data_IF_185387560905
#
_entry.id   IF_185387560905
#
_cell.length_a   1.000
_cell.length_b   1.000
_cell.length_c   1.000
_cell.angle_alpha   90.00
_cell.angle_beta   90.00
_cell.angle_gamma   90.00
#
_symmetry.space_group_name_H-M   'P 1'
#
loop_
_entity.id
_entity.type
_entity.pdbx_description
1 polymer ?
#
# COMPACT_ATOMS: atom_id res chain seq x y z
N UNK A 1 -15.59 -32.97 26.61
CA UNK A 1 -15.83 -33.32 24.98
C UNK A 1 -14.42 -32.25 24.56
N UNK A 2 -13.53 -32.77 23.64
CA UNK A 2 -12.97 -32.23 22.51
C UNK A 2 -14.06 -31.29 21.71
N UNK A 3 -14.38 -29.90 21.41
CA UNK A 3 -14.86 -29.54 19.81
C UNK A 3 -14.37 -29.89 18.94
N UNK A 4 -15.09 -30.78 18.21
CA UNK A 4 -14.60 -31.00 16.69
C UNK A 4 -14.76 -30.17 15.97
N UNK A 5 -14.10 -28.96 15.46
CA UNK A 5 -14.46 -28.09 15.09
C UNK A 5 -14.25 -28.96 13.47
N UNK A 6 -15.17 -28.51 12.28
CA UNK A 6 -15.02 -28.41 11.54
C UNK A 6 -13.81 -28.16 10.61
N UNK A 7 -13.16 -28.96 9.75
CA UNK A 7 -11.90 -28.54 9.01
C UNK A 7 -11.72 -26.88 8.47
N UNK A 8 -13.41 -26.79 7.80
CA UNK A 8 -13.35 -25.27 7.42
C UNK A 8 -13.53 -24.42 8.23
N UNK A 9 -13.99 -24.61 9.33
CA UNK A 9 -14.33 -23.71 11.19
C UNK A 9 -13.08 -23.20 11.14
N UNK A 10 -12.22 -24.00 11.48
CA UNK A 10 -10.88 -24.79 12.05
C UNK A 10 -10.01 -23.30 11.53
N UNK A 11 -10.13 -23.66 9.87
CA UNK A 11 -9.46 -22.48 8.90
C UNK A 11 -9.72 -21.67 9.13
N UNK A 12 -11.11 -21.32 9.21
CA UNK A 12 -11.60 -19.81 9.51
C UNK A 12 -11.34 -19.08 10.96
N UNK A 13 -11.29 -19.72 11.98
CA UNK A 13 -11.06 -19.22 12.99
C UNK A 13 -9.21 -18.95 13.38
N UNK A 14 -8.45 -19.77 12.15
CA UNK A 14 -6.95 -19.57 12.44
C UNK A 14 -6.69 -18.16 11.36
N UNK A 15 -7.52 -17.87 10.48
CA UNK A 15 -7.31 -17.05 9.78
C UNK A 15 -7.99 -15.61 10.51
N UNK A 16 -8.79 -15.74 10.64
CA UNK A 16 -9.74 -14.45 12.20
C UNK A 16 -8.65 -14.24 12.78
N UNK A 17 -8.15 -14.93 13.55
CA UNK A 17 -6.61 -15.02 14.99
C UNK A 17 -5.63 -14.32 14.39
N UNK A 18 -5.11 -14.93 12.85
CA UNK A 18 -3.89 -14.58 12.52
C UNK A 18 -4.09 -12.94 12.05
N UNK A 19 -5.23 -12.59 11.41
CA UNK A 19 -5.99 -10.86 11.24
C UNK A 19 -5.43 -10.20 11.99
N UNK A 20 -5.93 -11.04 13.78
CA UNK A 20 -6.54 -10.22 14.71
C UNK A 20 -4.61 -9.88 15.59
N UNK A 21 -3.88 -10.96 15.37
CA UNK A 21 -2.62 -10.52 15.77
C UNK A 21 -1.30 -9.85 14.78
N UNK A 22 -1.84 -9.88 13.28
CA UNK A 22 -1.03 -8.52 12.48
C UNK A 22 -1.61 -7.15 13.03
N UNK A 23 -2.98 -7.11 13.36
CA UNK A 23 -3.13 -5.98 13.68
C UNK A 23 -2.86 -5.43 14.29
N UNK A 24 -3.01 -6.04 16.13
CA UNK A 24 -2.18 -5.78 17.12
C UNK A 24 -0.97 -6.00 16.98
N UNK A 25 0.17 -6.95 16.52
CA UNK A 25 1.60 -6.07 16.52
C UNK A 25 1.69 -5.19 15.57
N UNK A 26 1.26 -4.91 14.86
CA UNK A 26 1.22 -3.28 14.15
C UNK A 26 0.62 -2.10 14.26
N UNK A 27 -0.12 -2.32 15.72
CA UNK A 27 -0.29 -1.38 16.07
C UNK A 27 0.76 -1.34 17.57
N UNK A 28 1.21 -2.43 17.91
CA UNK A 28 2.21 -2.21 19.05
C UNK A 28 3.76 -1.65 18.24
N UNK A 29 3.88 -1.78 17.02
CA UNK A 29 4.67 -1.35 16.30
C UNK A 29 4.50 0.18 15.95
N UNK A 30 2.91 0.58 15.62
CA UNK A 30 3.07 2.04 15.06
C UNK A 30 2.97 2.91 16.36
N UNK A 31 2.60 2.66 17.69
CA UNK A 31 2.99 2.94 18.96
C UNK A 31 4.00 3.29 19.52
N UNK A 32 5.08 2.70 18.87
CA UNK A 32 6.22 3.16 19.08
C UNK A 32 6.79 4.26 18.16
N UNK A 33 5.85 5.03 18.18
CA UNK A 33 6.35 6.91 17.18
C UNK A 33 4.84 7.58 17.55
N UNK A 34 4.37 7.01 18.57
CA UNK A 34 2.86 7.98 18.95
C UNK A 34 3.38 9.75 19.40
N UNK A 35 2.53 10.15 19.29
CA UNK A 35 3.00 12.15 18.97
C UNK A 35 1.85 12.71 19.72
N UNK A 36 0.78 12.16 19.89
CA UNK A 36 -0.56 12.66 20.77
C UNK A 36 -1.09 12.03 21.76
N UNK A 37 -0.87 12.58 22.34
CA UNK A 37 -1.85 11.76 23.96
C UNK A 37 -0.88 10.13 24.31
N UNK A 38 0.05 9.64 24.11
CA UNK A 38 0.15 8.15 23.48
C UNK A 38 -0.54 7.70 22.98
N UNK A 39 -1.65 7.85 21.99
CA UNK A 39 -2.19 7.06 21.32
C UNK A 39 -2.37 7.34 19.60
N UNK A 40 -2.24 8.74 19.02
CA UNK A 40 -1.64 8.46 17.80
C UNK A 40 -0.92 8.72 17.32
N UNK A 41 -0.31 7.97 16.10
CA UNK A 41 0.81 8.11 15.58
C UNK A 41 0.44 8.41 13.89
N UNK A 42 1.58 8.93 12.96
CA UNK A 42 1.83 9.38 11.68
C UNK A 42 1.44 8.26 11.11
N UNK A 43 1.95 6.92 11.23
CA UNK A 43 1.67 5.60 10.25
C UNK A 43 1.11 4.67 11.38
N UNK A 44 -0.04 4.21 11.23
CA UNK A 44 -0.83 3.73 11.70
C UNK A 44 -0.54 1.65 10.80
N UNK A 45 0.37 0.93 10.81
CA UNK A 45 0.18 -0.28 9.89
C UNK A 45 -1.26 -0.90 10.38
N UNK A 46 -1.93 -0.98 11.42
CA UNK A 46 -2.80 -1.75 11.32
C UNK A 46 -4.02 -1.67 10.37
N UNK A 47 -4.06 -0.24 10.12
CA UNK A 47 -4.85 0.07 9.00
C UNK A 47 -4.59 -0.57 7.66
N UNK A 48 -3.20 -0.97 7.04
CA UNK A 48 -2.70 -1.14 6.13
C UNK A 48 -3.31 -2.74 6.03
N UNK A 49 -2.78 -3.61 7.08
CA UNK A 49 -3.20 -5.01 7.23
C UNK A 49 -4.58 -5.34 7.26
N UNK A 50 -5.49 -4.40 7.72
CA UNK A 50 -6.85 -4.57 8.04
C UNK A 50 -7.54 -4.43 6.37
N UNK A 51 -7.24 -3.65 5.91
CA UNK A 51 -7.53 -3.48 4.67
C UNK A 51 -6.84 -4.47 3.55
N UNK A 52 -5.63 -4.88 3.46
CA UNK A 52 -5.25 -6.05 2.89
C UNK A 52 -5.62 -7.49 3.28
N UNK A 53 -6.35 -7.91 4.57
CA UNK A 53 -7.17 -9.03 5.16
C UNK A 53 -8.48 -8.70 4.42
N UNK A 54 -8.92 -7.86 4.21
CA UNK A 54 -10.21 -7.73 3.62
C UNK A 54 -10.06 -8.12 1.92
N UNK A 55 -9.19 -7.54 1.44
CA UNK A 55 -9.17 -7.52 0.21
C UNK A 55 -8.68 -8.80 -0.47
N UNK A 56 -7.93 -9.47 0.78
CA UNK A 56 -7.26 -11.02 0.35
C UNK A 56 -8.39 -12.11 0.41
N UNK A 57 -8.95 -11.71 2.18
CA UNK A 57 -9.99 -12.69 2.42
C UNK A 57 -11.70 -12.33 2.56
N UNK A 58 -11.75 -11.28 1.62
CA UNK A 58 -13.55 -10.89 1.80
C UNK A 58 -13.62 -9.92 3.11
N UNK A 59 -14.71 -9.72 2.96
CA UNK A 59 -15.76 -9.82 4.36
C UNK A 59 -15.53 -9.99 5.48
N UNK A 60 -15.84 -11.70 5.55
CA UNK A 60 -15.45 -12.44 6.32
C UNK A 60 -13.99 -12.31 7.24
N UNK A 61 -13.19 -11.53 7.24
CA UNK A 61 -11.97 -11.09 7.73
C UNK A 61 -12.51 -10.44 8.90
N UNK A 62 -13.58 -9.60 8.42
CA UNK A 62 -13.93 -8.53 9.60
C UNK A 62 -14.07 -8.76 10.91
N UNK A 63 -13.87 -9.74 11.45
CA UNK A 63 -14.27 -10.17 12.77
C UNK A 63 -12.94 -10.12 13.54
N UNK A 64 -11.44 -10.28 12.49
CA UNK A 64 -10.24 -10.28 13.18
C UNK A 64 -9.70 -9.35 13.14
N UNK A 65 -9.91 -8.00 12.42
CA UNK A 65 -9.93 -6.65 12.64
C UNK A 65 -10.39 -5.95 13.86
N UNK A 66 -12.10 -5.91 14.18
CA UNK A 66 -12.32 -5.61 15.26
C UNK A 66 -11.92 -6.17 16.44
N UNK A 67 -11.43 -7.59 16.42
CA UNK A 67 -10.59 -8.30 17.25
C UNK A 67 -9.51 -7.74 18.00
N UNK A 68 -8.33 -7.56 17.07
CA UNK A 68 -7.24 -6.92 16.65
C UNK A 68 -7.20 -5.62 17.28
N UNK A 69 -8.04 -4.82 17.28
CA UNK A 69 -8.86 -3.39 17.01
C UNK A 69 -8.92 -3.35 18.58
N UNK A 70 -10.12 -3.98 19.21
CA UNK A 70 -10.59 -4.51 20.74
C UNK A 70 -9.35 -4.51 21.65
N UNK A 71 -8.85 -5.15 21.53
CA UNK A 71 -7.21 -5.78 22.42
C UNK A 71 -6.53 -4.26 22.09
N UNK A 72 -6.02 -3.59 21.46
CA UNK A 72 -5.17 -2.66 21.30
C UNK A 72 -6.04 -1.56 21.90
N UNK A 73 -7.17 -1.10 22.06
CA UNK A 73 -7.71 -0.63 22.23
C UNK A 73 -8.34 -0.34 24.11
N UNK A 74 -8.04 -1.85 24.56
CA UNK A 74 -9.20 -2.19 25.79
C UNK A 74 -7.77 -1.49 26.65
N UNK A 75 -6.72 -1.63 26.23
CA UNK A 75 -5.21 -0.99 27.09
C UNK A 75 -5.42 0.52 27.29
N UNK A 76 -5.68 1.11 26.33
CA UNK A 76 -5.67 2.67 26.21
C UNK A 76 -6.76 3.28 26.54
N UNK A 77 -8.24 2.77 26.55
CA UNK A 77 -9.41 3.61 26.72
C UNK A 77 -10.74 2.88 27.77
N UNK A 78 -11.47 3.71 28.19
CA UNK A 78 -12.66 3.08 28.57
C UNK A 78 -13.22 2.37 27.57
N UNK A 79 -14.18 1.85 28.65
CA UNK A 79 -14.63 0.57 27.91
C UNK A 79 -15.38 0.95 26.62
N UNK A 80 -16.78 1.95 27.09
CA UNK A 80 -17.51 2.80 26.24
C UNK A 80 -16.96 3.21 25.00
N UNK A 81 -15.85 4.17 25.30
CA UNK A 81 -14.94 4.23 23.86
C UNK A 81 -13.84 3.43 23.62
N UNK A 82 -13.89 2.21 23.57
CA UNK A 82 -13.07 1.31 23.40
C UNK A 82 -13.92 0.54 22.36
N UNK A 83 -15.07 0.24 23.17
CA UNK A 83 -15.79 -0.20 21.67
C UNK A 83 -16.62 0.34 20.83
N UNK A 84 -16.49 2.43 20.67
CA UNK A 84 -16.95 3.05 19.62
C UNK A 84 -15.62 3.38 18.69
N UNK A 85 -14.34 3.25 19.29
CA UNK A 85 -12.79 3.34 17.83
C UNK A 85 -13.01 1.92 17.45
N UNK A 86 -13.48 0.82 18.52
CA UNK A 86 -13.09 -0.77 17.70
C UNK A 86 -14.14 -0.40 16.33
N UNK A 87 -15.30 0.02 16.89
CA UNK A 87 -16.26 -0.21 15.54
C UNK A 87 -15.69 0.91 14.55
N UNK A 88 -15.20 2.34 14.61
CA UNK A 88 -14.79 2.81 13.62
C UNK A 88 -13.11 2.43 12.91
N UNK A 89 -12.46 2.11 13.79
CA UNK A 89 -11.18 1.19 12.92
C UNK A 89 -11.63 -0.16 12.79
N UNK A 90 -12.84 -0.72 12.35
CA UNK A 90 -13.53 -1.81 11.37
C UNK A 90 -14.11 -1.17 10.43
N UNK A 91 -14.86 -0.01 10.48
CA UNK A 91 -15.66 0.14 9.46
C UNK A 91 -14.64 0.98 8.70
N UNK A 92 -14.01 1.57 8.62
CA UNK A 92 -13.05 2.82 7.80
C UNK A 92 -12.43 1.70 6.62
N UNK A 93 -12.13 0.37 7.28
CA UNK A 93 -11.03 -0.71 6.10
C UNK A 93 -12.40 -1.55 5.23
N UNK A 94 -13.78 -1.40 6.22
CA UNK A 94 -14.84 -2.02 5.60
C UNK A 94 -15.59 -1.40 4.36
N UNK A 95 -15.38 -0.41 4.63
CA UNK A 95 -16.36 0.91 3.60
C UNK A 95 -14.94 1.00 2.59
N UNK A 96 -13.44 1.27 2.64
CA UNK A 96 -12.36 1.00 2.23
C UNK A 96 -12.64 0.02 0.79
N UNK A 97 -12.69 -1.13 1.73
CA UNK A 97 -12.63 -2.69 0.63
C UNK A 97 -14.11 -2.64 -0.55
N UNK A 98 -15.38 -2.01 0.53
CA UNK A 98 -16.56 -2.09 -0.82
C UNK A 98 -16.58 -0.93 -1.38
N UNK A 99 -15.94 0.45 -1.45
CA UNK A 99 -15.34 1.03 -2.34
C UNK A 99 -14.48 0.40 -3.80
N UNK A 100 -13.40 0.19 -3.27
CA UNK A 100 -12.39 -0.75 -4.25
C UNK A 100 -12.97 -1.69 -4.77
N UNK A 101 -14.04 -2.80 -4.31
CA UNK A 101 -14.68 -3.60 -4.65
C UNK A 101 -15.76 -3.15 -5.79
N UNK A 102 -16.47 -2.23 -5.30
CA UNK A 102 -17.29 -1.39 -6.18
C UNK A 102 -16.60 -1.06 -7.91
N UNK A 103 -15.59 0.01 -7.59
CA UNK A 103 -15.21 -0.05 -8.85
C UNK A 103 -14.25 -0.98 -9.26
N UNK A 104 -14.18 -2.20 -9.27
CA UNK A 104 -13.73 -3.67 -9.45
C UNK A 104 -11.68 -3.33 -9.71
N UNK A 105 -11.85 -2.76 -8.18
CA UNK A 105 -10.04 -2.76 -7.95
C UNK A 105 -9.11 -4.33 -8.47
N UNK A 106 -7.99 -4.17 -8.99
CA UNK A 106 -7.44 -5.31 -9.07
C UNK A 106 -6.05 -5.36 -8.27
N UNK A 107 -5.80 -6.06 -7.62
CA UNK A 107 -4.79 -6.57 -6.55
C UNK A 107 -3.37 -6.40 -7.29
N UNK A 108 -3.24 -6.61 -8.66
CA UNK A 108 -1.91 -6.33 -9.47
C UNK A 108 -1.19 -4.92 -8.98
N UNK A 109 -2.26 -4.22 -9.04
CA UNK A 109 -1.68 -2.46 -8.86
C UNK A 109 -1.45 -1.94 -10.38
N UNK A 110 -1.05 -2.81 -11.22
CA UNK A 110 -0.87 -2.99 -12.82
C UNK A 110 -1.32 -1.96 -13.33
N UNK A 111 -2.65 -1.79 -13.44
CA UNK A 111 -3.24 -0.29 -13.61
C UNK A 111 -3.38 1.05 -12.94
N UNK A 112 -3.11 2.23 -13.67
CA UNK A 112 -3.44 3.39 -13.30
C UNK A 112 -4.35 3.93 -12.43
N UNK A 113 -5.77 3.26 -12.91
CA UNK A 113 -7.25 2.98 -12.53
C UNK A 113 -7.28 2.69 -11.06
N UNK A 114 -6.45 1.35 -11.09
CA UNK A 114 -5.91 0.67 -9.42
C UNK A 114 -5.49 1.37 -8.69
N UNK A 115 -3.99 2.11 -8.91
CA UNK A 115 -3.23 2.85 -7.91
C UNK A 115 -4.25 4.19 -7.36
N UNK A 116 -5.01 5.22 -8.52
CA UNK A 116 -6.10 5.43 -8.14
C UNK A 116 -7.30 5.61 -7.55
N UNK A 117 -7.63 4.36 -7.31
CA UNK A 117 -8.45 4.08 -6.28
C UNK A 117 -8.11 3.63 -5.24
N UNK A 118 -7.06 2.77 -5.30
CA UNK A 118 -6.59 2.68 -3.73
C UNK A 118 -6.36 3.65 -2.89
N UNK A 119 -5.91 5.26 -3.96
CA UNK A 119 -5.19 6.17 -2.63
C UNK A 119 -6.22 6.93 -2.52
N UNK A 120 -7.72 7.06 -3.43
CA UNK A 120 -8.39 8.10 -3.18
C UNK A 120 -9.57 7.36 -2.50
N UNK A 121 -9.90 5.94 -2.96
CA UNK A 121 -10.85 5.09 -2.23
C UNK A 121 -10.67 4.29 -1.18
N UNK A 122 -9.45 3.50 -0.80
CA UNK A 122 -9.21 3.34 -0.23
C UNK A 122 -8.02 4.19 0.87
N UNK A 123 -7.21 4.57 0.79
CA UNK A 123 -6.94 5.71 2.08
C UNK A 123 -7.59 6.74 2.08
N UNK A 124 -7.72 7.51 1.76
CA UNK A 124 -8.22 9.01 1.68
C UNK A 124 -9.68 8.47 2.04
N UNK A 125 -10.75 8.27 1.08
CA UNK A 125 -12.21 8.11 2.10
C UNK A 125 -12.76 7.28 2.17
N UNK A 126 -12.37 5.90 2.72
CA UNK A 126 -12.42 4.63 3.67
C UNK A 126 -11.88 4.93 5.23
N UNK A 127 -10.63 5.70 5.35
CA UNK A 127 -9.99 6.37 6.80
C UNK A 127 -10.35 7.20 6.83
N UNK A 128 -11.74 8.76 6.57
CA UNK A 128 -12.00 9.59 7.05
C UNK A 128 -13.12 9.46 7.55
N UNK A 129 -13.91 8.13 7.77
CA UNK A 129 -14.94 7.17 8.41
C UNK A 129 -13.92 7.00 9.78
N UNK A 130 -12.86 6.03 9.44
CA UNK A 130 -12.29 5.80 10.97
C UNK A 130 -11.73 6.54 11.93
N UNK A 131 -10.82 8.08 11.25
CA UNK A 131 -10.92 9.33 11.91
C UNK A 131 -12.22 9.91 12.24
N UNK A 132 -13.29 9.73 11.93
CA UNK A 132 -14.46 11.14 11.93
C UNK A 132 -14.96 9.95 13.17
N UNK A 133 -15.31 8.63 13.18
CA UNK A 133 -15.43 7.78 14.73
C UNK A 133 -14.71 7.69 15.76
N UNK A 134 -13.59 7.84 15.53
CA UNK A 134 -12.57 7.73 16.36
C UNK A 134 -12.61 9.71 17.15
N UNK A 135 -11.96 10.56 16.67
CA UNK A 135 -12.23 11.82 17.13
C UNK A 135 -13.40 11.69 17.36
N UNK A 136 -14.52 11.68 16.99
CA UNK A 136 -16.28 12.12 17.73
C UNK A 136 -16.32 11.21 18.85
N UNK A 137 -15.90 9.87 19.37
CA UNK A 137 -15.71 9.16 20.03
C UNK A 137 -14.94 9.89 21.23
N UNK A 138 -14.23 10.32 20.97
CA UNK A 138 -13.36 11.46 22.05
C UNK A 138 -13.38 12.84 22.44
N UNK A 139 -14.03 13.39 21.25
CA UNK A 139 -14.77 14.44 21.84
C UNK A 139 -16.42 14.40 22.58
N UNK A 140 -16.88 13.18 22.32
CA UNK A 140 -18.30 12.89 23.34
C UNK A 140 -17.88 12.35 24.34
N UNK A 141 -17.02 11.60 24.61
CA UNK A 141 -16.50 11.05 26.16
C UNK A 141 -16.01 11.78 26.73
N UNK A 142 -15.38 13.92 26.50
CA UNK A 142 -14.73 14.79 27.11
C UNK A 142 -13.50 14.08 27.16
N UNK A 143 -12.77 13.67 26.26
CA UNK A 143 -11.10 13.38 26.37
C UNK A 143 -10.46 14.33 25.66
N UNK A 144 -11.16 14.86 24.64
CA UNK A 144 -10.57 16.22 24.28
C UNK A 144 -11.61 17.13 23.68
N UNK A 145 -11.25 18.25 23.97
CA UNK A 145 -12.27 19.64 23.61
C UNK A 145 -12.20 19.80 22.39
N UNK A 146 -13.35 20.22 21.68
CA UNK A 146 -13.91 20.74 21.04
C UNK A 146 -12.78 21.29 20.18
N UNK A 147 -12.02 22.00 20.53
CA UNK A 147 -11.40 22.81 19.89
C UNK A 147 -9.77 22.06 19.20
N UNK A 148 -9.91 21.05 19.93
CA UNK A 148 -8.76 20.33 19.53
C UNK A 148 -9.39 18.53 18.60
N UNK A 149 -10.23 18.96 18.26
CA UNK A 149 -11.19 17.93 17.20
C UNK A 149 -10.48 17.49 15.94
N UNK A 150 -10.28 18.77 15.43
CA UNK A 150 -9.77 19.12 14.05
C UNK A 150 -8.19 18.17 13.93
N UNK A 151 -7.51 19.17 14.65
CA UNK A 151 -5.92 18.46 15.17
C UNK A 151 -5.74 16.82 15.22
N UNK A 152 -6.83 16.83 16.39
CA UNK A 152 -6.85 14.79 16.66
C UNK A 152 -7.07 13.84 15.16
N UNK A 153 -8.44 14.65 14.21
CA UNK A 153 -8.56 14.18 13.24
C UNK A 153 -7.78 14.25 12.11
N UNK A 154 -7.07 14.98 11.60
CA UNK A 154 -6.38 14.80 10.56
C UNK A 154 -4.96 14.24 10.86
N UNK A 155 -4.45 13.92 12.14
CA UNK A 155 -3.49 13.26 12.80
C UNK A 155 -3.98 11.69 12.11
N UNK A 156 -4.98 11.18 13.19
CA UNK A 156 -5.78 9.88 12.91
C UNK A 156 -6.21 9.64 11.81
N UNK A 157 -6.44 10.41 10.56
CA UNK A 157 -6.54 10.12 8.79
C UNK A 157 -5.68 10.14 8.60
N UNK A 158 -3.83 10.79 9.02
CA UNK A 158 -2.93 11.00 8.65
C UNK A 158 -2.14 9.53 9.02
N UNK A 159 -2.56 9.17 9.89
CA UNK A 159 -1.85 7.58 10.23
C UNK A 159 -2.64 6.73 9.80
N UNK A 160 -3.92 6.81 9.50
CA UNK A 160 -4.33 5.52 8.51
C UNK A 160 -4.74 5.21 7.38
N UNK A 161 -4.90 6.74 6.65
CA UNK A 161 -4.05 6.85 4.89
C UNK A 161 -2.48 6.35 4.55
N UNK A 162 -2.06 6.81 5.32
CA UNK A 162 -0.31 6.19 5.04
C UNK A 162 -0.36 4.69 5.68
N UNK A 163 -0.84 3.74 6.28
CA UNK A 163 -1.30 2.57 7.03
C UNK A 163 -1.43 1.90 5.31
N UNK A 164 -2.76 2.70 4.80
CA UNK A 164 -3.25 1.46 3.21
C UNK A 164 -2.20 1.74 2.61
N UNK A 165 -1.87 3.55 1.90
CA UNK A 165 -1.06 3.79 1.02
C UNK A 165 0.60 3.25 1.20
N UNK A 166 1.28 2.73 2.08
CA UNK A 166 2.19 2.00 2.41
C UNK A 166 2.35 0.46 2.24
N UNK A 167 1.57 0.07 3.03
CA UNK A 167 1.65 -1.45 3.80
C UNK A 167 0.80 -2.10 2.17
N UNK A 168 -0.25 -1.68 1.80
CA UNK A 168 -1.21 -2.45 0.99
C UNK A 168 -0.28 -2.81 -0.57
N UNK A 169 0.17 -1.65 -1.10
CA UNK A 169 0.87 -2.19 -2.71
C UNK A 169 2.17 -2.66 -1.94
N UNK A 170 3.18 -2.32 -0.90
CA UNK A 170 4.49 -3.39 -0.73
C UNK A 170 4.05 -5.17 -0.14
N UNK A 171 2.79 -5.02 -0.03
CA UNK A 171 2.67 -6.62 0.21
C UNK A 171 1.97 -7.06 -0.51
N UNK A 172 1.20 -6.63 -1.77
CA UNK A 172 0.78 -6.77 -3.02
C UNK A 172 2.23 -6.69 -3.84
N UNK A 173 3.31 -5.58 -3.82
CA UNK A 173 4.04 -6.40 -4.82
C UNK A 173 5.33 -7.21 -4.44
N UNK A 174 5.59 -7.40 -3.23
CA UNK A 174 6.13 -9.37 -2.41
C UNK A 174 5.28 -10.21 -3.21
N UNK A 175 3.68 -10.08 -3.02
CA UNK A 175 3.30 -11.50 -3.90
C UNK A 175 3.79 -11.58 -5.11
N UNK A 176 3.93 -10.74 -5.96
CA UNK A 176 4.04 -10.96 -7.44
C UNK A 176 6.18 -11.10 -7.72
N UNK A 177 6.95 -10.60 -6.79
CA UNK A 177 7.68 -11.57 -6.88
C UNK A 177 8.29 -12.44 -6.94
N UNK A 178 8.74 -12.78 -8.12
CA UNK A 178 9.67 -14.20 -8.45
C UNK A 178 11.41 -14.17 -8.34
N UNK A 179 11.27 -14.51 -7.15
CA UNK A 179 12.91 -14.20 -6.53
C UNK A 179 14.10 -15.09 -7.55
N UNK A 180 13.81 -16.13 -7.98
CA UNK A 180 14.37 -16.69 -8.71
C UNK A 180 14.98 -16.83 -10.28
N UNK A 181 14.76 -15.53 -10.69
CA UNK A 181 15.35 -15.38 -12.18
C UNK A 181 16.00 -13.95 -12.30
N UNK A 182 16.66 -13.67 -11.37
CA UNK A 182 17.22 -11.99 -10.68
C UNK A 182 18.59 -12.17 -10.99
N UNK A 183 19.45 -11.58 -11.24
CA UNK A 183 21.14 -11.76 -11.30
C UNK A 183 21.37 -10.76 -10.48
N UNK A 184 22.22 -11.12 -9.23
CA UNK A 184 22.76 -10.36 -7.91
C UNK A 184 23.05 -8.92 -8.17
N UNK A 185 22.92 -8.77 -9.56
CA UNK A 185 23.60 -6.83 -9.15
C UNK A 185 21.87 -6.60 -9.73
N UNK A 186 20.78 -6.72 -9.59
CA UNK A 186 19.66 -6.60 -9.90
C UNK A 186 19.27 -6.47 -8.64
N UNK A 187 19.50 -6.90 -7.29
CA UNK A 187 19.05 -6.55 -5.97
C UNK A 187 20.30 -5.82 -5.22
N UNK A 188 21.51 -5.96 -5.62
CA UNK A 188 22.76 -4.70 -5.74
C UNK A 188 21.85 -3.17 -6.08
N UNK A 189 21.56 -3.06 -7.27
CA UNK A 189 20.80 -1.85 -7.65
C UNK A 189 19.79 -1.34 -6.42
N UNK A 190 18.66 -2.39 -6.24
CA UNK A 190 17.42 -2.12 -5.41
C UNK A 190 18.10 -1.96 -4.09
N UNK A 191 18.94 -2.23 -3.54
CA UNK A 191 19.62 -2.15 -1.59
C UNK A 191 20.01 -0.71 -2.03
N UNK A 192 20.51 -0.58 -3.41
CA UNK A 192 21.64 0.55 -3.49
C UNK A 192 20.32 1.89 -3.19
N UNK A 193 19.06 2.12 -4.33
CA UNK A 193 17.96 2.71 -4.41
C UNK A 193 17.90 2.71 -2.99
N UNK A 194 17.28 1.80 -2.48
CA UNK A 194 16.09 1.90 -0.87
C UNK A 194 17.45 2.59 0.13
N UNK A 195 18.67 2.08 -0.01
CA UNK A 195 19.66 3.39 0.80
C UNK A 195 19.69 4.41 0.80
N UNK A 196 19.93 4.60 -0.48
CA UNK A 196 20.06 6.00 -1.00
C UNK A 196 19.03 7.07 -0.50
N UNK A 197 17.43 6.66 -1.16
CA UNK A 197 16.77 7.22 -0.80
C UNK A 197 16.44 7.36 0.76
N UNK A 198 16.75 6.47 1.19
CA UNK A 198 16.83 6.92 2.96
C UNK A 198 17.98 7.82 3.66
N UNK A 199 18.74 7.33 3.09
CA UNK A 199 20.05 8.69 3.47
C UNK A 199 19.51 10.39 3.09
N UNK A 200 19.08 10.26 1.91
CA UNK A 200 18.92 11.56 1.14
C UNK A 200 17.18 12.14 2.29
N UNK A 201 16.14 11.06 2.54
CA UNK A 201 15.11 11.67 3.41
C UNK A 201 15.46 11.84 4.79
N UNK A 202 16.43 10.75 4.98
CA UNK A 202 17.23 11.56 6.84
C UNK A 202 17.68 12.55 6.40
N UNK A 203 18.20 13.04 5.78
CA UNK A 203 18.86 14.46 5.67
C UNK A 203 18.00 15.33 5.03
N UNK A 204 16.59 15.40 4.31
CA UNK A 204 15.38 16.26 4.26
C UNK A 204 14.83 16.43 5.01
N UNK A 205 14.77 15.66 6.15
CA UNK A 205 13.64 15.73 6.78
C UNK A 205 14.03 16.13 8.14
N UNK A 206 15.50 16.47 8.31
CA UNK A 206 16.45 17.29 9.68
C UNK A 206 16.41 18.51 9.36
N UNK A 207 17.43 18.89 8.16
CA UNK A 207 17.62 20.06 7.41
C UNK A 207 16.51 21.06 7.75
N UNK A 208 16.47 22.54 8.16
CA UNK A 208 15.91 23.70 7.55
C UNK A 208 15.59 24.09 6.37
N UNK A 209 17.02 23.09 5.66
CA UNK A 209 16.32 23.32 3.47
C UNK A 209 15.75 22.62 3.31
N UNK A 210 14.01 23.16 2.61
CA UNK A 210 13.27 22.47 2.31
C UNK A 210 13.32 21.35 1.33
N UNK A 211 14.24 20.14 1.46
CA UNK A 211 14.45 19.69 0.42
C UNK A 211 13.84 18.14 0.41
N UNK A 212 12.88 17.64 1.10
CA UNK A 212 11.61 16.97 0.89
C UNK A 212 11.54 16.52 -0.79
N UNK A 213 11.62 17.25 -1.71
CA UNK A 213 10.81 16.68 -2.78
C UNK A 213 12.09 16.18 -3.71
N UNK A 214 13.41 16.25 -2.79
CA UNK A 214 14.63 15.09 -3.92
C UNK A 214 14.26 13.99 -3.40
N UNK A 215 13.04 13.14 -3.21
CA UNK A 215 12.31 12.16 -2.89
C UNK A 215 12.26 11.75 -4.36
N UNK A 216 11.48 12.59 -4.92
CA UNK A 216 10.94 12.50 -6.54
C UNK A 216 11.77 11.45 -7.51
N UNK A 217 13.01 11.97 -7.64
CA UNK A 217 14.41 11.50 -8.52
C UNK A 217 14.35 10.23 -8.25
N UNK A 218 14.32 9.23 -7.22
CA UNK A 218 14.26 8.35 -6.30
C UNK A 218 13.31 7.18 -6.40
N UNK A 219 12.52 7.90 -6.31
CA UNK A 219 10.56 7.41 -7.10
C UNK A 219 10.86 7.09 -8.77
N UNK A 220 11.27 8.25 -9.23
CA UNK A 220 11.01 8.05 -11.03
C UNK A 220 12.12 7.07 -10.77
N UNK A 221 13.21 7.14 -10.65
CA UNK A 221 14.02 5.95 -10.70
C UNK A 221 13.88 4.81 -10.09
N UNK A 222 13.34 4.39 -9.25
CA UNK A 222 12.26 3.04 -8.85
C UNK A 222 11.48 2.84 -9.89
N UNK A 223 10.14 3.34 -10.39
CA UNK A 223 9.45 3.11 -10.86
C UNK A 223 9.80 2.43 -12.29
N UNK A 224 10.87 3.06 -12.90
CA UNK A 224 11.37 2.70 -14.46
C UNK A 224 11.98 1.81 -14.41
N UNK A 225 12.78 1.46 -12.85
CA UNK A 225 13.34 0.41 -13.20
C UNK A 225 13.04 -0.86 -12.37
N UNK A 226 12.47 -0.69 -11.23
CA UNK A 226 12.08 -1.56 -10.70
C UNK A 226 10.52 -2.12 -10.23
N UNK A 227 9.66 -0.98 -11.25
CA UNK A 227 8.27 -0.62 -10.68
C UNK A 227 8.24 -0.68 -9.66
N UNK A 228 6.49 -1.48 -9.18
CA UNK A 228 5.86 -1.64 -7.86
C UNK A 228 6.87 -1.53 -6.91
N UNK A 229 7.59 -2.75 -7.25
CA UNK A 229 9.02 -3.51 -5.98
C UNK A 229 9.67 -2.42 -5.99
N UNK A 230 10.44 -1.70 -6.46
CA UNK A 230 11.33 -0.42 -6.00
C UNK A 230 10.79 0.72 -5.28
N UNK A 231 9.37 1.11 -5.86
CA UNK A 231 8.57 2.35 -5.88
C UNK A 231 7.70 1.96 -4.46
N UNK A 232 7.37 1.16 -4.39
CA UNK A 232 6.70 1.29 -2.84
C UNK A 232 7.86 1.25 -1.50
N UNK A 233 8.75 0.60 -1.21
CA UNK A 233 9.39 0.82 -0.38
C UNK A 233 10.52 2.01 -0.14
N UNK A 234 11.06 2.50 -1.40
CA UNK A 234 11.06 4.17 -1.41
C UNK A 234 10.37 5.15 -1.00
N UNK A 235 9.26 4.96 -1.43
CA UNK A 235 7.25 5.95 -1.35
C UNK A 235 7.05 5.23 0.86
N UNK A 236 7.25 4.54 0.96
CA UNK A 236 7.26 4.29 2.42
C UNK A 236 8.61 4.58 3.33
N UNK A 237 10.03 4.47 2.98
CA UNK A 237 10.81 5.31 3.62
C UNK A 237 10.36 6.82 3.47
N UNK A 238 10.17 7.26 2.70
CA UNK A 238 9.90 8.71 2.45
C UNK A 238 8.65 9.04 3.09
N UNK A 239 8.01 8.86 3.14
CA UNK A 239 6.49 9.42 3.99
C UNK A 239 7.06 8.70 5.50
N UNK A 240 7.30 7.69 5.59
CA UNK A 240 7.95 7.55 7.17
C UNK A 240 9.07 8.35 7.74
N UNK A 241 9.99 8.82 7.06
CA UNK A 241 10.87 9.33 7.45
C UNK A 241 10.49 10.81 7.81
N UNK A 242 9.57 11.46 6.51
CA UNK A 242 8.52 12.91 6.83
C UNK A 242 8.28 12.99 8.24
N UNK A 243 7.15 11.50 8.14
CA UNK A 243 6.30 11.93 9.29
C UNK A 243 7.20 11.89 10.57
N UNK A 244 8.29 11.13 10.13
CA UNK A 244 9.33 11.27 12.19
C UNK A 244 9.40 12.63 12.14
N UNK A 245 9.73 13.24 10.78
CA UNK A 245 10.49 14.93 10.77
C UNK A 245 9.33 15.55 11.55
N UNK A 246 8.21 15.30 10.82
CA UNK A 246 6.93 16.21 11.44
C UNK A 246 6.55 15.66 12.86
N UNK A 247 6.89 14.75 12.82
CA UNK A 247 6.71 14.44 14.55
C UNK A 247 7.61 15.21 15.27
N UNK A 248 8.88 15.03 15.28
CA UNK A 248 10.04 15.29 16.28
C UNK A 248 9.66 16.95 16.01
N UNK A 249 9.00 17.79 15.23
CA UNK A 249 8.73 19.08 14.76
C UNK A 249 10.58 19.47 14.29
N UNK A 250 11.02 19.15 13.17
CA UNK A 250 12.47 18.94 12.88
C UNK A 250 12.33 19.43 11.84
N UNK A 251 13.23 20.12 10.80
CA UNK A 251 13.97 20.48 9.83
C UNK A 251 12.36 21.42 9.22
N UNK A 252 12.00 20.53 7.56
CA UNK A 252 10.82 21.32 6.85
C UNK A 252 9.33 21.63 7.91
N UNK A 253 9.36 21.21 9.15
CA UNK A 253 8.08 21.08 10.35
C UNK A 253 8.49 21.79 11.60
N UNK A 254 9.78 22.19 11.77
CA UNK A 254 10.02 22.95 13.16
C UNK A 254 8.74 24.05 13.48
N UNK A 255 9.12 24.88 12.69
CA UNK A 255 8.04 26.41 12.93
C UNK A 255 6.56 25.88 12.91
N UNK A 256 5.86 25.33 12.30
CA UNK A 256 4.72 24.60 12.07
C UNK A 256 3.64 24.52 13.39
N UNK A 257 2.29 25.10 13.25
CA UNK A 257 1.35 24.48 14.25
C UNK A 257 0.81 23.26 13.28
N UNK A 258 0.42 22.49 14.60
CA UNK A 258 -0.07 20.91 14.38
C UNK A 258 -0.98 20.50 13.16
N UNK A 259 -1.84 21.51 13.15
CA UNK A 259 -3.08 22.07 11.42
C UNK A 259 -1.75 21.70 10.41
N UNK A 260 -1.55 23.13 9.93
CA UNK A 260 -0.64 23.00 8.92
C UNK A 260 0.67 22.12 8.52
N UNK A 261 0.83 21.64 9.94
CA UNK A 261 2.20 20.40 9.65
C UNK A 261 1.31 19.55 9.18
N UNK A 262 0.31 18.63 9.74
CA UNK A 262 -0.99 17.64 9.28
C UNK A 262 -1.07 17.91 7.48
N UNK A 263 -1.28 19.33 7.27
CA UNK A 263 -1.62 19.54 5.91
C UNK A 263 -0.33 19.58 4.72
N UNK A 264 0.72 20.14 5.46
CA UNK A 264 1.96 19.37 4.96
C UNK A 264 2.02 18.70 4.53
N UNK A 265 2.23 17.43 5.56
CA UNK A 265 2.69 15.90 5.61
C UNK A 265 1.46 15.07 4.67
N UNK A 266 0.56 15.75 4.78
CA UNK A 266 -0.91 14.81 3.93
C UNK A 266 -0.56 15.10 2.15
N UNK A 267 -0.21 16.60 2.18
CA UNK A 267 0.39 17.12 0.92
C UNK A 267 1.18 16.45 0.32
N UNK A 268 2.52 16.19 0.70
CA UNK A 268 4.11 15.46 0.85
C UNK A 268 3.12 13.88 0.30
N UNK A 269 2.55 13.58 1.43
CA UNK A 269 2.64 11.88 1.43
C UNK A 269 1.58 11.88 0.27
N UNK A 270 0.60 12.24 0.23
CA UNK A 270 -0.67 12.42 -0.85
C UNK A 270 0.35 12.30 -2.25
N UNK A 271 1.31 13.47 -2.58
CA UNK A 271 2.02 13.65 -3.64
C UNK A 271 2.86 12.61 -4.29
N UNK A 272 3.63 12.12 -3.11
CA UNK A 272 4.88 11.03 -3.39
C UNK A 272 3.95 9.43 -3.30
N UNK A 273 3.14 9.43 -2.94
CA UNK A 273 2.98 8.05 -3.47
C UNK A 273 2.31 8.24 -4.18
N UNK A 274 1.15 9.27 -4.88
CA UNK A 274 0.20 8.90 -5.85
C UNK A 274 1.20 9.10 -7.19
N UNK A 275 2.24 9.90 -7.29
CA UNK A 275 3.37 10.17 -8.01
C UNK A 275 4.30 8.36 -8.22
N UNK A 276 4.32 8.16 -7.25
CA UNK A 276 4.93 6.75 -7.02
C UNK A 276 4.34 5.58 -7.37
N UNK A 277 2.88 5.53 -7.19
CA UNK A 277 2.12 4.37 -7.74
C UNK A 277 1.17 4.64 -9.74
N UNK A 278 1.38 5.68 -9.54
CA UNK A 278 1.13 6.25 -11.04
C UNK A 278 2.23 6.14 -12.33
N UNK A 279 3.14 6.09 -11.69
CA UNK A 279 4.35 6.42 -12.72
C UNK A 279 4.64 5.00 -12.85
N UNK A 280 4.68 4.23 -11.50
CA UNK A 280 4.91 2.40 -11.62
C UNK A 280 3.62 1.67 -12.10
N UNK A 281 2.41 1.97 -12.28
CA UNK A 281 1.45 1.93 -13.04
C UNK A 281 1.81 1.58 -14.17
N UNK A 282 1.75 3.03 -15.24
CA UNK A 282 2.01 3.93 -16.41
C UNK A 282 2.99 2.65 -16.62
N UNK A 283 4.14 2.61 -16.15
CA UNK A 283 5.48 2.09 -16.41
C UNK A 283 5.11 0.12 -16.45
N UNK A 284 4.26 -0.23 -15.96
CA UNK A 284 3.72 -1.35 -15.55
C UNK A 284 2.67 -1.47 -16.93
N UNK A 285 1.89 -0.90 -16.82
CA UNK A 285 1.20 -0.83 -18.13
C UNK A 285 1.80 -0.76 -19.50
N UNK A 286 2.48 -0.22 -19.87
CA UNK A 286 3.82 -0.01 -21.15
C UNK A 286 4.53 -1.04 -21.37
N UNK A 287 4.96 -1.84 -20.65
CA UNK A 287 5.60 -3.18 -20.36
C UNK A 287 4.85 -4.10 -20.51
N UNK A 288 3.67 -4.43 -20.22
CA UNK A 288 2.87 -5.47 -20.64
C UNK A 288 2.34 -5.16 -22.10
N UNK A 289 2.43 -4.10 -21.98
CA UNK A 289 1.61 -3.85 -24.02
C UNK A 289 2.42 -3.88 -24.76
N UNK A 290 4.08 -3.74 -24.56
CA UNK A 290 5.32 -3.83 -25.31
C UNK A 290 5.60 -5.69 -25.39
N UNK A 291 5.54 -6.11 -23.97
CA UNK A 291 5.73 -7.50 -24.23
C UNK A 291 4.37 -8.65 -25.31
N UNK A 292 3.30 -7.99 -25.15
CA UNK A 292 2.03 -8.29 -26.00
C UNK A 292 2.24 -8.29 -27.41
N UNK A 293 3.27 -6.77 -27.73
CA UNK A 293 3.04 -6.87 -29.01
C UNK A 293 4.35 -7.64 -29.40
N UNK A 294 5.47 -7.77 -28.76
CA UNK A 294 6.31 -8.52 -28.86
C UNK A 294 5.84 -10.37 -29.28
N UNK A 295 5.41 -10.64 -28.50
CA UNK A 295 4.41 -11.73 -28.68
C UNK A 295 3.75 -12.43 -30.08
N UNK A 296 2.71 -11.03 -30.12
CA UNK A 296 1.93 -10.86 -31.46
C UNK A 296 3.00 -11.48 -32.39
N UNK A 297 4.14 -10.21 -32.58
CA UNK A 297 4.79 -10.42 -33.72
C UNK A 297 5.61 -11.57 -33.75
N UNK A 298 6.21 -12.09 -32.75
CA UNK A 298 6.46 -13.37 -32.39
C UNK A 298 5.70 -14.50 -33.31
N UNK A 299 4.84 -14.87 -32.53
CA UNK A 299 3.56 -15.84 -33.43
C UNK A 299 3.43 -15.31 -34.73
N UNK A 300 2.90 -14.49 -35.21
CA UNK A 300 3.16 -13.88 -36.84
C UNK A 300 4.16 -14.75 -37.15
N UNK A 301 5.56 -14.34 -37.06
CA UNK A 301 6.76 -14.86 -37.43
C UNK A 301 6.70 -16.22 -37.69
N UNK A 302 6.58 -16.80 -36.47
CA UNK A 302 6.27 -18.48 -36.81
C UNK A 302 5.13 -18.94 -37.51
N UNK A 303 4.24 -18.93 -37.56
CA UNK A 303 2.76 -18.79 -38.51
C UNK A 303 3.15 -18.70 -40.22
N UNK A 304 4.08 -17.05 -40.60
CA UNK A 304 4.80 -17.14 -41.70
C UNK A 304 5.79 -18.31 -42.01
N UNK A 305 6.51 -18.34 -41.05
CA UNK A 305 7.64 -19.22 -41.26
C UNK A 305 7.10 -20.77 -41.88
N UNK A 306 6.07 -21.12 -41.01
CA UNK A 306 5.58 -22.33 -41.29
C UNK A 306 4.41 -22.84 -42.19
N UNK A 307 4.16 -21.45 -43.20
CA UNK A 307 3.65 -21.29 -44.48
C UNK A 307 4.28 -21.26 -45.89
N UNK A 308 5.49 -20.66 -45.50
CA UNK A 308 6.39 -20.45 -46.43
C UNK A 308 7.22 -21.48 -47.61
N UNK A 309 7.31 -22.57 -46.50
CA UNK A 309 7.49 -23.79 -47.34
C UNK A 309 6.47 -24.38 -47.91
N UNK A 310 5.08 -24.62 -47.77
CA UNK A 310 3.65 -25.03 -48.15
C UNK A 310 4.13 -23.86 -49.87
N UNK A 311 4.22 -22.49 -49.60
CA UNK A 311 3.66 -21.89 -50.73
C UNK A 311 4.91 -21.99 -51.46
N UNK A 312 6.64 -22.31 -51.39
CA UNK A 312 7.72 -22.49 -52.25
C UNK A 312 7.65 -24.53 -52.81
N UNK A 313 7.22 -25.07 -52.23
CA UNK A 313 6.46 -26.12 -52.35
C UNK A 313 5.42 -26.50 -53.68
N UNK A 314 4.85 -25.57 -53.38
CA UNK A 314 3.61 -25.80 -54.85
C UNK A 314 3.85 -25.03 -55.80
N UNK A 315 5.37 -24.38 -55.89
CA UNK A 315 5.88 -23.32 -57.16
C UNK A 315 6.79 -23.95 -57.79
N UNK A 316 7.35 -25.69 -57.28
CA UNK A 316 8.38 -26.18 -57.87
C UNK A 316 8.04 -27.11 -58.74
N UNK A 317 8.35 -27.47 -59.79
CA UNK A 317 7.46 -28.15 -60.50
C UNK A 317 7.80 -30.03 -60.00
N UNK A 318 6.96 -30.71 -60.58
CA UNK A 318 7.46 -31.93 -60.28
C UNK A 318 8.48 -32.83 -60.73
N UNK A 319 9.57 -33.36 -60.18
CA UNK A 319 10.89 -33.82 -60.85
C UNK A 319 10.87 -34.57 -61.73
N UNK A 320 11.18 -34.31 -63.03
CA UNK A 320 10.94 -35.61 -64.47
C UNK A 320 11.25 -36.76 -63.59
N UNK A 321 10.80 -37.85 -64.20
CA UNK A 321 10.74 -39.21 -64.03
C UNK A 321 12.00 -39.50 -64.28
N UNK A 322 12.76 -40.60 -63.28
CA UNK A 322 13.97 -40.83 -63.07
C UNK A 322 13.67 -42.19 -64.69
N UNK A 323 14.76 -41.87 -65.46
CA UNK A 323 14.93 -43.14 -66.81
C UNK A 323 15.39 -44.20 -66.06
N UNK A 324 14.86 -45.06 -65.98
CA UNK A 324 14.85 -46.55 -66.17
C UNK A 324 15.83 -47.46 -67.43
#
# INVERSE_FOLDING_TARGET
MPVQLSPRLGRYAFHVALVAACYYAGARIGLLQALVNDQVTPLWPPTGVAVLALLMGGLRMWPGIALGAFAVNFTLAEVGSTVLITAGNTLGPVVAYLLLKKVGFRQEVDRTRDALALVLLGGLAGMAVSATVGSGTLLVTGVIDGALFWSTWMVWWTGDALGVLVFVPIVLAFRSLRPRNHPLRRWVEAVALVVSTAVVMTVASTSDLRLMYLVFPFLIWAALRFQHLGTAPCALIATTLAARGAARSTGPFADLDLVVRMMTLQAFNGTAVLTALLLSAVIAERNAARAAIERTVTQLADVVAQYQPLVLGNLLPPEPPEKR
#
